data_IF_660752468681
#
_entry.id   IF_660752468681
#
_cell.length_a   1.000
_cell.length_b   1.000
_cell.length_c   1.000
_cell.angle_alpha   90.00
_cell.angle_beta   90.00
_cell.angle_gamma   90.00
#
_symmetry.space_group_name_H-M   'P 1'
#
loop_
_entity.id
_entity.type
_entity.pdbx_description
1 polymer ?
#
# COMPACT_ATOMS: atom_id res chain seq x y z
N UNK A 1 3.53 28.41 14.12
CA UNK A 1 2.50 27.28 12.72
C UNK A 1 3.04 28.23 12.31
N UNK A 2 3.33 29.36 11.31
CA UNK A 2 3.96 29.57 10.04
C UNK A 2 5.34 29.38 9.81
N UNK A 3 6.27 29.05 11.03
CA UNK A 3 7.52 29.16 11.05
C UNK A 3 7.75 27.74 10.41
N UNK A 4 7.24 26.89 11.16
CA UNK A 4 6.77 25.13 11.04
C UNK A 4 6.46 24.84 9.46
N UNK A 5 5.44 25.92 9.06
CA UNK A 5 5.21 25.33 7.30
C UNK A 5 6.38 25.61 6.51
N UNK A 6 7.08 26.91 7.08
CA UNK A 6 8.10 27.44 5.99
C UNK A 6 9.00 26.42 5.82
N UNK A 7 9.49 25.61 7.26
CA UNK A 7 10.42 24.34 6.92
C UNK A 7 9.73 23.55 6.23
N UNK A 8 8.73 22.82 6.50
CA UNK A 8 7.91 21.85 6.14
C UNK A 8 8.50 22.42 4.37
N UNK A 9 7.85 23.07 3.75
CA UNK A 9 7.78 23.66 1.88
C UNK A 9 9.21 23.47 1.67
N UNK A 10 10.26 24.02 2.29
CA UNK A 10 11.61 24.17 2.11
C UNK A 10 11.90 22.41 2.12
N UNK A 11 11.64 21.64 2.87
CA UNK A 11 12.30 20.43 3.18
C UNK A 11 11.62 19.60 1.85
N UNK A 12 10.05 19.94 1.49
CA UNK A 12 9.58 19.30 0.27
C UNK A 12 10.07 19.40 -0.85
N UNK A 13 10.42 20.69 -1.09
CA UNK A 13 11.31 21.41 -2.61
C UNK A 13 12.40 20.46 -2.48
N UNK A 14 13.13 20.58 -1.57
CA UNK A 14 14.52 20.08 -1.35
C UNK A 14 14.49 18.44 -1.95
N UNK A 15 13.59 17.64 -0.85
CA UNK A 15 12.75 16.19 -1.30
C UNK A 15 12.76 15.50 -2.63
N UNK A 16 11.78 16.86 -3.28
CA UNK A 16 11.01 17.09 -4.94
C UNK A 16 12.67 17.02 -5.23
N UNK A 17 13.34 17.74 -5.61
CA UNK A 17 14.89 17.79 -6.41
C UNK A 17 15.32 16.84 -6.17
N UNK A 18 15.29 16.20 -5.43
CA UNK A 18 16.51 15.08 -4.81
C UNK A 18 15.96 13.79 -5.57
N UNK A 19 14.68 13.38 -5.37
CA UNK A 19 13.87 12.19 -6.01
C UNK A 19 14.22 12.25 -7.44
N UNK A 20 13.74 14.04 -8.62
CA UNK A 20 13.34 14.09 -9.55
C UNK A 20 14.08 15.05 -10.28
N UNK A 21 15.45 14.78 -10.37
CA UNK A 21 16.41 15.84 -10.95
C UNK A 21 16.05 16.38 -11.76
N UNK A 22 15.66 15.51 -12.56
CA UNK A 22 15.49 16.00 -14.24
C UNK A 22 13.77 16.53 -14.34
N UNK A 23 13.03 16.94 -12.94
CA UNK A 23 11.96 18.04 -13.10
C UNK A 23 12.15 19.23 -12.61
N UNK A 24 11.87 20.15 -13.40
CA UNK A 24 11.70 21.40 -12.66
C UNK A 24 10.51 21.99 -12.00
N UNK A 25 11.26 22.83 -10.93
CA UNK A 25 9.76 22.87 -9.80
C UNK A 25 8.67 23.81 -10.31
N UNK A 26 7.83 23.39 -10.81
CA UNK A 26 6.28 23.93 -11.49
C UNK A 26 6.03 25.45 -10.44
N UNK A 27 4.99 26.14 -11.27
CA UNK A 27 4.81 27.49 -10.94
C UNK A 27 3.83 27.02 -9.26
N UNK A 28 3.77 25.78 -9.24
CA UNK A 28 2.71 25.50 -8.01
C UNK A 28 3.70 25.29 -6.47
N UNK A 29 4.51 25.10 -6.78
CA UNK A 29 5.91 24.80 -5.41
C UNK A 29 6.43 26.46 -5.41
N UNK A 30 6.60 27.00 -6.16
CA UNK A 30 7.03 28.51 -6.30
C UNK A 30 5.56 29.05 -5.11
N UNK A 31 4.53 28.81 -5.59
CA UNK A 31 3.53 29.79 -4.93
C UNK A 31 3.51 29.33 -3.69
N UNK A 32 3.94 27.63 -3.57
CA UNK A 32 3.88 27.35 -1.91
C UNK A 32 5.02 27.96 -0.84
N UNK A 33 5.75 28.93 -1.60
CA UNK A 33 6.76 29.67 -1.01
C UNK A 33 6.11 30.84 -0.23
N UNK A 34 5.24 31.42 -0.76
CA UNK A 34 4.47 32.38 -0.35
C UNK A 34 3.19 32.43 1.02
N UNK A 35 2.69 30.70 0.92
CA UNK A 35 1.94 30.19 1.91
C UNK A 35 2.00 30.70 3.63
N UNK A 36 2.64 30.73 4.02
CA UNK A 36 3.42 31.40 5.25
C UNK A 36 2.78 32.79 5.37
N UNK A 37 3.37 33.47 4.43
CA UNK A 37 3.29 35.09 4.90
C UNK A 37 1.70 35.06 4.79
N UNK A 38 1.66 34.69 3.58
CA UNK A 38 -0.28 35.02 3.13
C UNK A 38 -1.22 34.21 4.47
N UNK A 39 -0.84 33.15 4.85
CA UNK A 39 -1.24 33.03 6.61
C UNK A 39 -1.36 33.69 7.83
N UNK A 40 -0.06 34.44 7.96
CA UNK A 40 -0.08 35.79 8.40
C UNK A 40 -0.72 36.92 8.01
N UNK A 41 -0.87 37.22 6.88
CA UNK A 41 -1.69 38.12 6.59
C UNK A 41 -3.01 38.44 6.85
N UNK A 42 -3.65 37.32 5.77
CA UNK A 42 -5.08 37.45 5.80
C UNK A 42 -5.44 36.09 6.62
N UNK A 43 -5.16 35.53 7.47
CA UNK A 43 -5.81 33.95 7.78
C UNK A 43 -5.48 32.90 7.00
N UNK A 44 -6.10 31.84 7.72
CA UNK A 44 -5.84 30.74 6.95
C UNK A 44 -6.20 30.90 6.17
N UNK A 45 -5.51 29.97 4.36
CA UNK A 45 -6.16 30.11 3.58
C UNK A 45 -7.47 29.11 3.04
N UNK A 46 -8.61 29.35 3.33
CA UNK A 46 -10.04 28.83 3.47
C UNK A 46 -10.13 28.91 2.07
N UNK A 47 -10.20 29.22 1.17
CA UNK A 47 -10.50 29.67 0.15
C UNK A 47 -9.90 29.48 -1.20
N UNK A 48 -8.59 29.29 -0.90
CA UNK A 48 -7.82 28.60 -2.10
C UNK A 48 -7.76 27.27 -2.69
N UNK A 49 -8.08 27.30 -3.79
CA UNK A 49 -8.81 26.60 -4.37
C UNK A 49 -8.02 24.45 -3.95
N UNK A 50 -8.34 24.04 -3.53
CA UNK A 50 -8.43 22.64 -3.37
C UNK A 50 -6.71 22.20 -1.87
N UNK A 51 -7.10 22.15 -0.82
CA UNK A 51 -5.61 21.39 0.23
C UNK A 51 -5.88 19.97 -1.19
N UNK A 52 -4.18 20.10 -1.40
CA UNK A 52 -3.88 19.34 -2.59
C UNK A 52 -3.69 17.77 -2.20
N UNK A 53 -2.97 18.20 -0.73
CA UNK A 53 -2.80 16.91 0.19
C UNK A 53 -4.41 16.42 0.57
N UNK A 54 -5.57 16.96 0.85
CA UNK A 54 -6.64 16.50 1.18
C UNK A 54 -7.96 16.05 0.26
N UNK A 55 -7.18 16.35 -1.17
CA UNK A 55 -7.98 16.01 -2.61
C UNK A 55 -7.17 14.79 -2.79
N UNK A 56 -5.95 15.08 -2.67
CA UNK A 56 -5.05 13.83 -3.13
C UNK A 56 -5.53 12.07 -2.51
N UNK A 57 -5.41 12.31 -0.94
CA UNK A 57 -6.09 11.47 0.04
C UNK A 57 -7.09 11.26 -0.01
N UNK A 58 -8.39 12.00 -0.47
CA UNK A 58 -9.25 11.53 -0.41
C UNK A 58 -9.65 10.91 -2.32
N UNK A 59 -9.01 10.79 -3.44
CA UNK A 59 -9.21 10.49 -4.90
C UNK A 59 -8.63 9.72 -4.09
N UNK A 60 -7.07 9.45 -3.60
CA UNK A 60 -6.69 7.95 -3.11
C UNK A 60 -7.68 6.73 -2.67
N UNK A 61 -8.24 7.36 -1.66
CA UNK A 61 -8.96 6.32 -0.61
C UNK A 61 -10.40 5.93 -1.56
N UNK A 62 -10.97 6.67 -2.41
CA UNK A 62 -12.53 6.42 -3.54
C UNK A 62 -11.33 5.72 -4.50
N UNK A 63 -10.41 5.46 -5.33
CA UNK A 63 -9.75 4.51 -5.53
C UNK A 63 -9.48 3.43 -5.09
N UNK A 64 -9.43 3.03 -4.22
CA UNK A 64 -9.24 2.03 -2.95
C UNK A 64 -10.53 1.19 -2.97
N UNK A 65 -11.49 2.29 -2.40
CA UNK A 65 -12.46 1.76 -2.07
C UNK A 65 -13.73 1.12 -3.46
N UNK A 66 -13.34 1.48 -4.54
CA UNK A 66 -14.07 1.49 -5.78
C UNK A 66 -12.81 0.24 -6.37
N UNK A 67 -11.56 -0.09 -6.01
CA UNK A 67 -10.78 -1.68 -6.15
C UNK A 67 -11.49 -2.49 -5.29
N UNK A 68 -11.61 -1.98 -4.33
CA UNK A 68 -12.30 -2.86 -2.83
C UNK A 68 -13.74 -3.15 -3.50
N UNK A 69 -14.44 -2.84 -4.09
CA UNK A 69 -15.54 -2.78 -4.17
C UNK A 69 -15.97 -3.69 -5.64
N UNK A 70 -15.36 -3.30 -6.47
CA UNK A 70 -15.08 -3.93 -7.91
C UNK A 70 -14.51 -4.86 -8.01
N UNK A 71 -13.47 -5.65 -7.32
CA UNK A 71 -12.38 -6.64 -6.80
C UNK A 71 -13.41 -7.60 -6.41
N UNK A 72 -14.80 -7.52 -5.99
CA UNK A 72 -15.80 -8.43 -5.27
C UNK A 72 -16.18 -9.53 -6.08
N UNK A 73 -15.27 -10.14 -7.37
CA UNK A 73 -15.39 -10.99 -8.06
C UNK A 73 -14.49 -11.81 -7.42
N UNK A 74 -15.56 -13.14 -6.20
CA UNK A 74 -14.71 -13.88 -5.22
C UNK A 74 -14.04 -15.17 -5.86
N UNK A 75 -13.12 -15.07 -7.19
CA UNK A 75 -12.75 -15.76 -7.17
C UNK A 75 -11.17 -15.91 -7.02
N UNK A 76 -10.80 -17.02 -6.48
CA UNK A 76 -9.03 -17.09 -6.24
C UNK A 76 -8.47 -17.44 -7.19
N UNK A 77 -7.57 -16.59 -8.63
CA UNK A 77 -6.74 -17.23 -9.31
C UNK A 77 -5.54 -17.60 -8.84
N UNK A 78 -5.42 -18.67 -9.83
CA UNK A 78 -3.99 -18.94 -9.44
C UNK A 78 -3.00 -19.32 -10.83
N UNK A 79 -1.93 -19.67 -10.27
CA UNK A 79 -0.74 -20.01 -11.50
C UNK A 79 -0.67 -21.33 -11.41
N UNK A 80 0.41 -22.10 -12.38
CA UNK A 80 0.50 -23.15 -13.14
C UNK A 80 0.47 -24.11 -11.42
N UNK A 81 -0.47 -24.87 -11.20
CA UNK A 81 -0.61 -26.14 -10.30
C UNK A 81 0.39 -27.27 -9.88
N UNK A 82 0.55 -27.36 -9.28
CA UNK A 82 1.70 -29.11 -8.89
C UNK A 82 0.57 -29.69 -7.97
N UNK A 83 0.37 -30.58 -7.93
CA UNK A 83 0.04 -31.57 -6.77
C UNK A 83 0.86 -32.00 -6.16
N UNK A 84 1.03 -31.92 -5.11
CA UNK A 84 2.16 -31.80 -3.84
C UNK A 84 1.04 -33.18 -2.76
N UNK A 85 1.92 -34.19 -2.18
CA UNK A 85 0.77 -34.95 -1.17
C UNK A 85 1.94 -33.98 -0.05
N UNK A 86 1.29 -33.40 1.21
CA UNK A 86 1.33 -33.29 2.52
C UNK A 86 2.23 -34.58 3.36
N UNK A 87 3.89 -34.25 3.89
CA UNK A 87 4.58 -35.02 3.72
C UNK A 87 4.83 -34.24 5.57
N UNK A 88 4.32 -33.18 5.55
CA UNK A 88 4.96 -32.15 6.92
C UNK A 88 4.01 -31.85 8.02
N UNK A 89 4.14 -32.49 9.14
CA UNK A 89 3.35 -32.40 10.20
C UNK A 89 2.74 -31.49 10.34
N UNK A 90 3.58 -30.34 10.48
CA UNK A 90 3.58 -28.69 10.66
C UNK A 90 2.23 -28.37 10.06
N UNK A 91 2.06 -28.64 8.79
CA UNK A 91 1.42 -27.89 7.79
C UNK A 91 -0.44 -28.87 7.80
N UNK A 92 -0.10 -30.12 7.87
CA UNK A 92 -1.52 -30.64 8.34
C UNK A 92 -2.25 -30.16 9.97
N UNK A 93 -1.49 -29.74 11.22
CA UNK A 93 -2.01 -29.44 12.38
C UNK A 93 -2.91 -27.83 11.97
N UNK A 94 -1.93 -27.14 11.26
CA UNK A 94 -2.24 -26.18 10.84
C UNK A 94 -3.82 -26.00 9.84
N UNK A 95 -3.99 -26.76 9.41
CA UNK A 95 -4.89 -26.36 8.12
C UNK A 95 -5.94 -27.55 8.85
N UNK A 96 -5.98 -28.19 9.78
CA UNK A 96 -7.17 -29.29 10.05
C UNK A 96 -7.32 -29.97 9.30
N UNK A 97 -6.70 -30.53 8.55
CA UNK A 97 -6.72 -31.64 7.41
C UNK A 97 -6.29 -32.77 7.45
N UNK A 98 -7.12 -34.33 7.04
CA UNK A 98 -6.76 -35.60 7.17
C UNK A 98 -5.32 -35.83 6.42
N UNK A 99 -4.75 -36.19 6.78
CA UNK A 99 -3.37 -37.13 6.28
C UNK A 99 -3.18 -37.34 4.86
N UNK A 100 -4.63 -37.03 4.06
CA UNK A 100 -4.17 -37.82 2.49
C UNK A 100 -4.87 -37.22 1.69
N UNK A 101 -5.05 -35.52 2.02
CA UNK A 101 -5.83 -34.67 0.91
C UNK A 101 -4.66 -34.12 -0.13
N UNK A 102 -5.11 -34.09 -1.62
CA UNK A 102 -4.32 -34.09 -2.59
C UNK A 102 -4.62 -32.57 -2.56
N UNK A 103 -3.24 -31.72 -2.36
CA UNK A 103 -2.79 -30.42 -2.27
C UNK A 103 -2.29 -30.02 -3.28
N UNK A 104 -2.75 -28.42 -3.87
CA UNK A 104 -2.42 -27.79 -4.94
C UNK A 104 -1.31 -26.72 -4.40
N UNK A 105 0.04 -26.80 -4.71
CA UNK A 105 1.32 -26.10 -4.57
C UNK A 105 1.27 -24.98 -5.61
N UNK A 106 1.19 -24.09 -5.93
CA UNK A 106 1.36 -22.84 -6.83
C UNK A 106 2.60 -21.71 -6.23
N UNK A 107 2.94 -21.55 -7.33
CA UNK A 107 3.95 -20.03 -7.09
C UNK A 107 3.10 -18.51 -7.18
N UNK A 108 2.08 -18.70 -7.44
CA UNK A 108 1.12 -16.97 -6.97
C UNK A 108 0.12 -17.42 -7.47
N UNK A 109 -0.32 -16.44 -6.29
CA UNK A 109 -2.13 -16.54 -6.14
C UNK A 109 -2.49 -14.83 -6.25
N UNK A 110 -3.83 -15.12 -6.74
CA UNK A 110 -4.40 -13.84 -6.48
C UNK A 110 -5.52 -13.46 -5.99
N UNK A 111 -5.80 -12.98 -5.10
CA UNK A 111 -7.75 -12.98 -4.01
C UNK A 111 -7.86 -11.03 -3.94
N UNK A 112 -8.78 -11.24 -4.41
CA UNK A 112 -9.20 -10.09 -4.57
C UNK A 112 -8.62 -9.03 -5.14
N UNK A 113 -8.04 -9.32 -5.96
CA UNK A 113 -7.26 -8.49 -7.24
C UNK A 113 -5.46 -8.16 -6.96
N UNK A 114 -5.42 -8.71 -5.57
CA UNK A 114 -4.55 -8.87 -4.68
C UNK A 114 -3.51 -10.11 -5.19
N UNK A 115 -2.03 -9.78 -5.72
CA UNK A 115 -1.27 -11.12 -5.94
C UNK A 115 -0.17 -10.91 -5.13
N UNK A 116 -0.20 -12.36 -4.70
CA UNK A 116 0.91 -12.67 -3.51
C UNK A 116 1.67 -14.18 -4.49
N UNK A 117 2.96 -13.71 -4.54
CA UNK A 117 3.92 -14.90 -4.32
C UNK A 117 4.82 -15.22 -3.68
N UNK A 118 5.43 -16.46 -4.26
CA UNK A 118 6.49 -17.25 -3.39
C UNK A 118 7.60 -16.10 -2.90
N UNK A 119 8.02 -15.53 -2.11
CA UNK A 119 8.91 -14.67 -1.65
C UNK A 119 8.81 -13.47 -1.13
N UNK A 120 7.24 -12.92 -1.59
CA UNK A 120 6.56 -11.21 -1.04
C UNK A 120 6.66 -11.94 0.69
N UNK A 121 7.12 -10.24 0.79
CA UNK A 121 6.69 -10.33 2.39
C UNK A 121 5.51 -9.40 2.61
N UNK A 122 4.98 -9.98 3.50
CA UNK A 122 3.15 -9.45 3.64
C UNK A 122 3.49 -9.59 5.75
N UNK A 123 2.97 -8.27 5.79
CA UNK A 123 2.60 -7.91 7.27
C UNK A 123 1.38 -8.41 7.78
N UNK A 124 2.08 -9.42 8.70
CA UNK A 124 1.33 -10.19 9.60
C UNK A 124 0.16 -9.87 10.87
N UNK A 125 1.15 -8.79 11.42
CA UNK A 125 -0.08 -9.14 12.72
C UNK A 125 1.11 -7.53 13.11
N UNK A 126 0.63 -6.63 14.06
CA UNK A 126 1.19 -5.41 14.58
C UNK A 126 1.48 -5.64 16.08
N UNK A 127 2.34 -5.27 16.91
CA UNK A 127 2.82 -5.87 18.40
C UNK A 127 3.61 -4.48 18.52
N UNK A 128 2.85 -4.07 19.50
CA UNK A 128 3.72 -2.60 20.21
C UNK A 128 3.81 -1.91 18.96
N UNK A 129 2.67 -1.30 18.54
CA UNK A 129 2.11 -0.02 17.40
C UNK A 129 3.34 -0.53 16.27
N UNK A 130 4.09 -1.61 16.47
CA UNK A 130 4.57 -2.02 15.33
C UNK A 130 4.31 -3.20 14.11
N UNK A 131 4.61 -3.10 12.86
CA UNK A 131 4.13 -4.19 11.70
C UNK A 131 5.63 -5.72 12.27
N UNK A 132 4.57 -6.57 12.08
CA UNK A 132 5.13 -7.33 12.27
C UNK A 132 5.48 -8.50 10.69
N UNK A 133 6.61 -8.58 9.97
CA UNK A 133 7.02 -8.56 8.85
C UNK A 133 7.09 -10.31 8.21
N UNK A 134 6.53 -11.27 7.44
CA UNK A 134 7.22 -12.62 7.30
C UNK A 134 7.19 -12.31 5.88
N UNK A 135 7.88 -13.73 5.78
CA UNK A 135 8.04 -13.74 3.70
C UNK A 135 7.62 -15.15 3.54
N UNK A 136 6.85 -15.20 1.87
CA UNK A 136 6.03 -16.20 1.78
C UNK A 136 6.74 -17.27 1.27
N UNK A 137 6.85 -18.33 1.90
CA UNK A 137 7.78 -19.55 1.52
C UNK A 137 7.10 -20.21 0.57
N UNK A 138 5.43 -20.70 0.76
CA UNK A 138 4.51 -21.81 -0.34
C UNK A 138 3.44 -20.92 -0.22
N UNK A 139 2.89 -21.44 -1.22
CA UNK A 139 1.39 -21.33 -1.05
C UNK A 139 0.43 -22.53 -1.90
N UNK A 140 -0.11 -22.90 -0.76
CA UNK A 140 -1.13 -24.09 -0.96
C UNK A 140 -2.67 -23.77 -1.11
N UNK A 141 -3.16 -24.63 -2.56
CA UNK A 141 -4.64 -24.45 -2.59
C UNK A 141 -5.17 -26.00 -2.13
N UNK A 142 -6.31 -25.74 -1.10
CA UNK A 142 -7.06 -26.68 -0.91
C UNK A 142 -8.31 -26.86 -1.91
N UNK A 143 -8.69 -28.15 -2.67
CA UNK A 143 -9.57 -28.61 -3.71
C UNK A 143 -10.48 -28.35 -2.83
#
# INVERSE_FOLDING_TARGET
MTIFLKHLIEEHHRLFTDLYPQNNLIPKHHFMIHYPECIRQIGPLLKNLKNITKSLAKKHQIAVAYHWESLSANGIESGPVKSKILTDDLISEHFQIDMSSDIHETTWVKHNGIEYHTGLVVCTDVVNDMPVFMKIIGIFLRN
#
